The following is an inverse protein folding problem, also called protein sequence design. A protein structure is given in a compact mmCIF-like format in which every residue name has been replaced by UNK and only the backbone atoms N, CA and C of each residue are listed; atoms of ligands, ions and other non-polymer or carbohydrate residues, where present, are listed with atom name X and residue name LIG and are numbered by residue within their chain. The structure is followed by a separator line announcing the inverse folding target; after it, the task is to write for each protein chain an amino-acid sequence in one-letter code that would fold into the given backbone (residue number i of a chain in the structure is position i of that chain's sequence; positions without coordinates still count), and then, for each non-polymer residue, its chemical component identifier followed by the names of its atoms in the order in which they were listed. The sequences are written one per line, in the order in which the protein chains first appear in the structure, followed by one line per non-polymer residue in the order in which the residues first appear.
data_IF_048139868687
#
_entry.id   IF_048139868687
#
_cell.length_a   1.000
_cell.length_b   1.000
_cell.length_c   1.000
_cell.angle_alpha   90.00
_cell.angle_beta   90.00
_cell.angle_gamma   90.00
#
_symmetry.space_group_name_H-M   'P 1'
#
loop_
_entity.id
_entity.type
_entity.pdbx_description
1 polymer ?
#
# COMPACT_ATOMS: atom_id res chain seq x y z
N UNK A 1 -25.40 0.29 -15.13
CA UNK A 1 -24.31 -0.11 -14.55
C UNK A 1 -24.11 0.10 -12.84
N UNK A 2 -24.52 -1.20 -12.35
CA UNK A 2 -24.98 -1.11 -10.42
C UNK A 2 -23.28 -0.52 -10.06
N UNK A 3 -22.90 0.66 -9.97
CA UNK A 3 -21.17 1.27 -9.44
C UNK A 3 -21.37 0.48 -8.46
N UNK A 4 -21.01 0.01 -7.90
CA UNK A 4 -21.34 -0.50 -6.14
C UNK A 4 -20.39 0.56 -5.75
N UNK A 5 -20.38 1.53 -4.27
CA UNK A 5 -19.55 1.87 -3.62
C UNK A 5 -18.30 1.23 -3.21
N UNK A 6 -17.77 1.83 -3.23
CA UNK A 6 -16.37 1.50 -2.62
C UNK A 6 -16.69 0.19 -1.58
N UNK A 7 -16.08 -0.57 -0.98
CA UNK A 7 -15.97 -1.37 -0.24
C UNK A 7 -14.89 -0.52 1.22
N UNK A 8 -16.46 -0.29 2.26
CA UNK A 8 -15.47 0.34 3.47
C UNK A 8 -14.92 -1.09 4.34
N UNK A 9 -13.34 -1.27 3.78
CA UNK A 9 -12.65 -1.57 4.74
C UNK A 9 -13.10 -1.99 6.37
N UNK A 10 -12.71 -0.87 7.04
CA UNK A 10 -12.86 -1.16 8.68
C UNK A 10 -14.35 -1.61 8.94
N UNK A 11 -15.78 -0.96 8.56
CA UNK A 11 -16.22 -1.89 9.19
C UNK A 11 -16.19 -3.56 8.45
N UNK A 12 -15.86 -3.91 7.01
CA UNK A 12 -16.12 -5.24 6.98
C UNK A 12 -14.92 -5.92 7.69
N UNK A 13 -13.46 -5.66 7.85
CA UNK A 13 -12.57 -6.56 8.48
C UNK A 13 -13.18 -6.49 9.76
N UNK A 14 -14.22 -5.45 10.40
CA UNK A 14 -14.34 -5.70 11.74
C UNK A 14 -15.22 -7.02 12.05
N UNK A 15 -16.49 -6.75 11.31
CA UNK A 15 -17.30 -7.86 11.33
C UNK A 15 -16.94 -9.15 10.95
N UNK A 16 -15.79 -9.31 10.21
CA UNK A 16 -14.82 -10.27 9.83
C UNK A 16 -14.43 -11.36 11.15
N UNK A 17 -13.35 -10.34 11.75
CA UNK A 17 -12.99 -10.87 12.92
C UNK A 17 -13.69 -11.05 14.27
N UNK A 18 -14.70 -10.20 14.11
CA UNK A 18 -15.88 -10.68 15.28
C UNK A 18 -16.46 -11.66 14.84
N UNK A 19 -16.61 -12.06 14.00
CA UNK A 19 -17.61 -13.60 13.41
C UNK A 19 -16.54 -14.61 13.37
N UNK A 20 -15.13 -14.17 13.51
CA UNK A 20 -14.02 -15.15 13.57
C UNK A 20 -13.67 -15.81 15.14
N UNK A 21 -14.31 -14.47 15.96
CA UNK A 21 -14.53 -14.87 17.63
C UNK A 21 -13.80 -14.18 18.49
N UNK A 22 -12.57 -13.21 17.86
CA UNK A 22 -11.53 -12.54 18.31
C UNK A 22 -12.37 -11.12 18.88
N UNK A 23 -11.86 -10.70 20.00
CA UNK A 23 -12.15 -9.61 20.99
C UNK A 23 -12.34 -8.47 20.65
N UNK A 24 -12.06 -7.64 20.70
CA UNK A 24 -12.05 -5.71 20.70
C UNK A 24 -11.33 -5.78 19.31
N UNK A 25 -12.22 -4.99 18.69
CA UNK A 25 -11.82 -4.32 17.46
C UNK A 25 -10.80 -3.66 17.17
N UNK A 26 -9.94 -4.41 15.93
CA UNK A 26 -8.49 -3.04 15.85
C UNK A 26 -8.99 -1.96 15.56
N UNK A 27 -8.49 -0.79 16.55
CA UNK A 27 -7.83 0.76 16.34
C UNK A 27 -7.18 1.14 15.63
N UNK A 28 -7.75 1.48 14.64
CA UNK A 28 -7.07 2.18 13.61
C UNK A 28 -6.64 3.87 14.02
N UNK A 29 -5.51 4.23 13.55
CA UNK A 29 -5.33 5.35 13.76
C UNK A 29 -5.67 6.54 13.12
N UNK A 30 -5.71 7.67 13.83
CA UNK A 30 -6.39 8.96 13.48
C UNK A 30 -5.34 10.07 13.73
N UNK A 31 -5.37 10.92 12.73
CA UNK A 31 -4.67 12.08 12.72
C UNK A 31 -5.59 12.97 13.18
N UNK A 32 -5.54 14.28 14.40
CA UNK A 32 -6.84 15.16 13.87
C UNK A 32 -6.03 16.61 12.79
N UNK A 33 -5.28 16.87 12.93
CA UNK A 33 -4.27 17.69 11.89
C UNK A 33 -3.31 16.91 10.91
N UNK A 34 -3.51 17.18 9.62
CA UNK A 34 -2.91 16.52 8.66
C UNK A 34 -1.67 17.64 7.81
N UNK A 35 -0.70 17.30 8.37
CA UNK A 35 0.69 18.12 7.58
C UNK A 35 0.19 18.38 6.01
N UNK A 36 1.10 19.22 5.71
CA UNK A 36 0.85 19.69 4.15
C UNK A 36 1.88 20.47 3.88
N UNK A 37 2.55 19.83 2.92
CA UNK A 37 3.93 20.18 1.86
C UNK A 37 3.55 20.20 0.78
N UNK A 38 3.03 21.69 0.01
CA UNK A 38 3.58 22.01 -1.42
C UNK A 38 4.69 21.20 -2.19
N UNK A 39 4.34 20.63 -3.47
CA UNK A 39 5.22 20.59 -4.42
C UNK A 39 6.50 21.99 -4.50
N UNK A 40 7.24 22.31 -4.37
CA UNK A 40 8.47 22.93 -4.61
C UNK A 40 8.83 23.40 -5.91
N UNK A 41 9.05 22.32 -6.20
CA UNK A 41 9.63 22.24 -8.01
C UNK A 41 8.51 22.00 -8.68
N UNK A 42 8.50 22.40 -10.08
CA UNK A 42 7.57 21.83 -11.33
C UNK A 42 8.11 20.29 -11.49
N UNK A 43 6.93 19.45 -11.92
CA UNK A 43 7.27 18.23 -11.71
C UNK A 43 8.30 17.53 -13.04
N UNK A 44 8.15 17.89 -13.75
CA UNK A 44 9.70 17.76 -14.67
C UNK A 44 10.96 18.25 -14.54
N UNK A 45 11.14 18.70 -12.77
CA UNK A 45 12.34 18.87 -12.78
C UNK A 45 11.98 17.92 -11.19
N UNK A 46 11.26 16.80 -11.15
CA UNK A 46 10.89 16.49 -9.52
C UNK A 46 11.63 15.16 -9.80
N UNK A 47 12.40 15.11 -8.41
CA UNK A 47 12.96 13.40 -8.32
C UNK A 47 12.00 12.79 -7.31
N UNK A 48 11.45 11.83 -7.83
CA UNK A 48 9.89 11.07 -7.13
C UNK A 48 10.51 9.98 -6.91
N UNK A 49 10.29 9.71 -5.41
CA UNK A 49 10.78 8.58 -4.81
C UNK A 49 9.65 7.72 -4.37
N UNK A 50 10.07 5.91 -4.06
CA UNK A 50 8.83 4.85 -4.16
C UNK A 50 8.94 4.57 -2.84
N UNK A 51 7.78 4.53 -1.81
CA UNK A 51 7.90 4.01 -0.58
C UNK A 51 7.08 2.77 -0.99
N UNK A 52 7.50 1.45 -0.70
CA UNK A 52 6.75 0.31 -0.80
C UNK A 52 6.21 -0.22 0.59
N UNK A 53 5.45 -1.12 0.45
CA UNK A 53 5.33 -2.47 1.43
C UNK A 53 5.26 -3.85 1.03
N UNK A 54 5.55 -3.67 -0.64
CA UNK A 54 6.12 -4.92 -0.55
C UNK A 54 7.39 -5.40 -0.43
N UNK A 55 7.42 -6.89 -0.46
CA UNK A 55 9.22 -7.44 0.06
C UNK A 55 9.56 -7.89 -0.69
N UNK A 56 10.98 -7.62 -0.52
CA UNK A 56 12.18 -8.09 -1.48
C UNK A 56 11.81 -9.39 -1.91
N UNK A 57 12.11 -10.23 -2.56
CA UNK A 57 12.15 -11.57 -2.37
C UNK A 57 13.16 -12.53 -1.55
N UNK A 58 13.19 -12.92 -0.37
CA UNK A 58 14.42 -13.64 0.56
C UNK A 58 14.80 -15.68 -0.24
N UNK A 59 16.09 -15.44 -0.49
CA UNK A 59 16.46 -16.89 -0.92
C UNK A 59 16.01 -17.56 0.92
N UNK A 60 15.28 -19.03 0.46
CA UNK A 60 15.38 -19.93 1.30
C UNK A 60 14.07 -18.90 2.18
N UNK A 61 13.49 -18.47 1.86
CA UNK A 61 11.66 -18.20 3.21
C UNK A 61 10.73 -18.84 2.30
N UNK A 62 11.22 -19.47 1.48
CA UNK A 62 10.11 -20.55 0.89
C UNK A 62 9.07 -19.94 -0.44
N UNK A 63 7.91 -20.63 -0.70
CA UNK A 63 6.95 -20.02 -1.79
C UNK A 63 6.42 -18.18 -1.47
N UNK A 64 6.73 -17.72 -2.73
CA UNK A 64 6.45 -15.78 -2.48
C UNK A 64 6.30 -15.40 -3.79
N UNK A 65 5.83 -16.25 -4.93
CA UNK A 65 5.41 -15.88 -6.25
C UNK A 65 4.17 -15.61 -5.81
N UNK A 66 3.84 -15.77 -7.46
CA UNK A 66 2.28 -15.47 -7.74
C UNK A 66 1.23 -16.20 -7.13
N UNK A 67 0.45 -16.06 -6.37
CA UNK A 67 -0.79 -17.39 -5.70
C UNK A 67 0.10 -17.86 -4.56
N UNK A 68 0.98 -17.41 -4.59
CA UNK A 68 2.01 -18.03 -2.61
C UNK A 68 1.04 -17.42 -1.62
N UNK A 69 1.37 -18.63 -1.12
CA UNK A 69 0.34 -18.31 0.67
C UNK A 69 1.06 -17.30 1.42
N UNK A 70 0.12 -17.30 2.75
CA UNK A 70 0.85 -16.52 3.31
C UNK A 70 2.20 -16.88 3.80
N UNK A 71 3.06 -16.04 3.91
CA UNK A 71 4.58 -16.25 4.33
C UNK A 71 5.16 -15.31 5.22
N UNK A 72 4.92 -15.54 6.63
CA UNK A 72 5.78 -14.37 7.42
C UNK A 72 7.59 -14.52 7.67
N UNK A 73 7.87 -15.52 6.75
CA UNK A 73 9.79 -15.12 6.76
C UNK A 73 9.98 -14.29 5.50
N UNK A 74 9.28 -14.35 4.59
CA UNK A 74 9.18 -13.26 3.46
C UNK A 74 8.82 -11.80 3.71
N UNK A 75 8.85 -11.42 5.07
CA UNK A 75 8.64 -10.27 5.36
C UNK A 75 9.57 -9.78 6.19
N UNK A 76 9.79 -7.88 6.10
CA UNK A 76 10.76 -6.85 6.22
C UNK A 76 10.44 -6.59 7.50
N UNK A 77 11.32 -6.06 8.15
CA UNK A 77 10.77 -5.81 10.00
C UNK A 77 11.71 -4.68 10.17
N UNK A 78 12.26 -3.95 9.25
CA UNK A 78 13.08 -3.21 9.36
C UNK A 78 13.05 -2.21 8.34
N UNK A 79 12.76 -0.50 8.45
CA UNK A 79 12.86 0.52 7.20
C UNK A 79 14.28 0.04 6.51
N UNK A 80 14.05 0.27 4.85
CA UNK A 80 15.24 -0.02 4.27
C UNK A 80 15.08 0.85 3.20
N UNK A 81 16.86 1.26 2.41
CA UNK A 81 17.02 1.56 0.63
C UNK A 81 17.06 0.47 0.03
N UNK A 82 17.08 0.40 -0.86
CA UNK A 82 17.84 -0.44 -2.42
C UNK A 82 17.69 0.09 -3.58
N UNK A 83 18.55 0.08 -4.56
CA UNK A 83 18.67 0.08 -5.85
C UNK A 83 17.52 -0.24 -6.40
N UNK A 84 16.90 0.91 -7.47
CA UNK A 84 16.06 0.28 -8.59
C UNK A 84 16.50 -0.17 -9.90
N UNK A 85 18.01 -0.55 -9.86
CA UNK A 85 18.72 -1.20 -11.37
C UNK A 85 19.68 -2.10 -10.35
N UNK A 86 19.74 -3.09 -10.88
CA UNK A 86 18.97 -3.74 -11.95
C UNK A 86 17.05 -3.55 -11.20
N UNK A 87 15.85 -3.57 -11.82
CA UNK A 87 14.64 -3.84 -11.57
C UNK A 87 14.42 -4.80 -10.09
N UNK A 88 13.78 -4.41 -8.94
CA UNK A 88 13.95 -5.41 -7.67
C UNK A 88 12.73 -6.11 -8.15
N UNK A 89 12.85 -7.23 -7.80
CA UNK A 89 11.55 -8.62 -7.74
C UNK A 89 11.39 -8.00 -6.59
N UNK A 90 9.84 -7.94 -6.13
CA UNK A 90 8.99 -8.01 -5.48
C UNK A 90 7.65 -8.82 -4.90
N UNK A 91 7.65 -9.15 -4.33
CA UNK A 91 6.13 -9.78 -4.24
C UNK A 91 5.54 -9.82 -2.25
N UNK A 92 3.86 -9.51 -2.74
CA UNK A 92 3.08 -9.15 -1.40
C UNK A 92 3.05 -9.90 -0.29
N UNK A 93 4.15 -10.43 0.59
CA UNK A 93 4.16 -11.17 1.80
C UNK A 93 3.01 -10.78 3.01
N UNK A 94 2.17 -10.48 2.65
CA UNK A 94 0.98 -10.15 3.61
C UNK A 94 -0.21 -10.82 3.57
N UNK A 95 -0.91 -10.83 4.62
CA UNK A 95 -2.18 -11.64 4.95
C UNK A 95 -3.01 -11.75 4.10
N UNK A 96 -3.78 -10.20 4.06
CA UNK A 96 -4.49 -9.78 4.06
C UNK A 96 -4.90 -9.09 2.70
N UNK A 97 -4.02 -8.60 1.65
CA UNK A 97 -4.46 -8.81 0.43
C UNK A 97 -5.76 -9.29 -0.04
N UNK A 98 -5.98 -8.66 -1.20
CA UNK A 98 -7.26 -9.64 -1.88
C UNK A 98 -6.79 -10.44 -2.75
N UNK A 99 -6.34 -11.68 -1.90
CA UNK A 99 -5.82 -13.10 -2.67
C UNK A 99 -6.84 -13.83 -3.14
N UNK A 100 -8.25 -13.82 -2.82
CA UNK A 100 -8.91 -14.16 -4.21
C UNK A 100 -9.09 -13.68 -5.84
N UNK A 101 -8.82 -12.43 -5.94
CA UNK A 101 -9.19 -11.07 -6.78
C UNK A 101 -7.70 -10.55 -7.40
N UNK A 102 -6.63 -10.94 -6.85
CA UNK A 102 -5.28 -10.55 -7.10
C UNK A 102 -4.32 -12.03 -6.42
N UNK A 103 -3.92 -12.03 -7.58
CA UNK A 103 -2.82 -13.27 -7.86
C UNK A 103 -1.61 -12.42 -7.67
N UNK A 104 -1.19 -11.23 -7.32
CA UNK A 104 0.27 -10.80 -7.24
C UNK A 104 1.30 -10.98 -8.26
N UNK A 105 0.71 -11.61 -9.89
CA UNK A 105 2.17 -11.99 -10.72
C UNK A 105 2.10 -10.94 -11.56
N UNK A 106 1.97 -9.51 -11.62
CA UNK A 106 2.42 -8.64 -12.16
C UNK A 106 2.94 -7.65 -10.86
N UNK A 107 4.30 -7.58 -10.80
CA UNK A 107 4.27 -6.34 -9.89
C UNK A 107 3.74 -4.96 -9.85
N UNK A 108 4.05 -4.52 -11.77
CA UNK A 108 3.68 -2.93 -12.40
C UNK A 108 2.50 -2.47 -11.44
N UNK A 109 1.82 -3.42 -10.86
CA UNK A 109 0.37 -3.22 -10.27
C UNK A 109 -0.02 -3.03 -8.87
N UNK A 110 1.61 -3.33 -7.91
CA UNK A 110 2.16 -2.60 -6.40
C UNK A 110 3.00 -2.13 -6.78
N UNK A 111 4.00 -1.98 -7.69
CA UNK A 111 5.74 -1.04 -7.63
C UNK A 111 5.20 -0.71 -8.82
N UNK A 112 4.92 0.83 -8.98
CA UNK A 112 4.67 1.75 -10.20
C UNK A 112 6.43 2.32 -10.93
N UNK A 113 7.66 1.55 -10.91
CA UNK A 113 8.73 2.07 -11.28
C UNK A 113 8.68 1.77 -12.65
N UNK A 114 8.19 0.94 -13.75
CA UNK A 114 8.54 1.10 -14.69
C UNK A 114 7.51 2.46 -15.20
N UNK A 115 6.19 2.84 -14.58
CA UNK A 115 5.65 3.56 -15.15
C UNK A 115 5.96 5.01 -15.02
N UNK A 116 6.64 4.95 -14.05
CA UNK A 116 7.19 6.40 -13.36
C UNK A 116 8.67 6.70 -14.28
N UNK A 117 9.63 5.28 -14.43
CA UNK A 117 10.23 5.35 -15.61
C UNK A 117 9.94 6.23 -16.92
N UNK A 118 8.67 5.51 -17.36
CA UNK A 118 8.36 6.06 -18.60
C UNK A 118 7.71 7.87 -17.74
N UNK A 119 7.53 7.95 -17.30
CA UNK A 119 7.20 9.42 -17.03
C UNK A 119 8.49 10.68 -17.23
N UNK A 120 9.40 10.04 -16.48
CA UNK A 120 10.39 10.88 -16.70
C UNK A 120 11.29 10.67 -17.84
N UNK A 121 11.17 9.63 -19.04
CA UNK A 121 11.60 9.43 -20.05
C UNK A 121 10.62 10.41 -21.14
N UNK A 122 9.52 10.53 -20.74
CA UNK A 122 8.27 11.74 -21.18
C UNK A 122 8.51 13.38 -20.84
N UNK A 123 9.53 13.37 -19.97
CA UNK A 123 9.91 14.98 -19.47
C UNK A 123 8.66 15.16 -18.55
N UNK A 124 7.66 14.20 -17.92
CA UNK A 124 6.34 14.39 -17.31
C UNK A 124 6.89 14.59 -15.71
N UNK A 125 8.26 14.15 -15.29
CA UNK A 125 9.25 14.27 -14.37
C UNK A 125 10.26 14.71 -14.52
N UNK A 126 10.98 14.55 -13.46
CA UNK A 126 12.26 15.02 -13.98
C UNK A 126 13.28 13.73 -13.98
N UNK A 127 12.96 13.03 -12.69
CA UNK A 127 13.81 11.96 -12.45
C UNK A 127 12.73 10.82 -11.43
N UNK A 128 13.26 9.32 -11.48
CA UNK A 128 12.95 8.74 -10.50
C UNK A 128 13.78 8.18 -9.12
N UNK A 129 13.73 8.62 -8.45
CA UNK A 129 15.25 8.26 -6.92
C UNK A 129 16.13 6.82 -7.72
N UNK A 130 17.14 6.56 -7.27
CA UNK A 130 17.88 5.90 -8.12
C UNK A 130 18.27 4.53 -6.57
N UNK A 131 17.04 4.83 -5.46
CA UNK A 131 16.89 3.77 -4.74
C UNK A 131 15.06 3.63 -4.59
N UNK A 132 14.64 2.79 -4.13
CA UNK A 132 13.04 2.49 -3.95
C UNK A 132 13.63 2.19 -2.03
N UNK A 133 12.42 2.76 -1.12
CA UNK A 133 12.55 2.22 0.28
C UNK A 133 11.38 1.74 0.85
N UNK A 134 11.49 0.20 1.20
CA UNK A 134 10.57 -0.24 2.15
C UNK A 134 10.17 0.24 3.50
N UNK A 135 8.59 0.31 3.85
CA UNK A 135 8.36 0.89 5.28
C UNK A 135 7.47 -0.62 5.68
N UNK A 136 7.93 -1.60 6.55
CA UNK A 136 7.65 -2.65 7.45
C UNK A 136 5.89 -2.19 8.05
N UNK A 137 5.40 -3.40 7.70
CA UNK A 137 3.52 -3.57 8.46
C UNK A 137 3.83 -3.94 9.57
N UNK A 138 3.34 -2.68 10.67
CA UNK A 138 3.39 -2.99 11.61
C UNK A 138 1.93 -2.47 11.91
N UNK A 139 1.16 -3.65 13.09
CA UNK A 139 -0.21 -2.84 14.21
C UNK A 139 0.42 -1.93 14.94
N UNK A 140 1.39 -1.93 15.71
CA UNK A 140 1.68 -0.90 16.26
C UNK A 140 2.20 0.88 16.02
N UNK A 141 0.91 1.90 16.07
CA UNK A 141 1.22 2.88 15.99
C UNK A 141 2.76 3.92 15.89
N UNK A 142 2.91 3.38 16.88
CA UNK A 142 4.36 3.99 17.55
C UNK A 142 5.49 3.37 16.35
N UNK A 143 5.18 2.16 16.84
CA UNK A 143 6.59 1.12 15.71
C UNK A 143 6.30 1.89 14.48
N UNK A 144 5.95 2.19 13.89
CA UNK A 144 5.39 2.77 12.39
C UNK A 144 5.68 4.04 12.48
N UNK A 145 5.57 5.04 13.60
CA UNK A 145 6.30 6.37 13.60
C UNK A 145 7.96 6.33 13.42
N UNK A 146 8.39 5.27 14.34
CA UNK A 146 9.39 5.43 14.53
C UNK A 146 10.25 4.75 13.18
N UNK A 147 9.67 3.84 12.90
CA UNK A 147 10.17 3.15 11.27
C UNK A 147 9.54 4.66 9.83
N UNK A 148 8.99 5.53 10.40
CA UNK A 148 8.99 6.36 9.59
C UNK A 148 10.13 7.56 9.33
N UNK A 149 10.45 8.13 10.97
CA UNK A 149 11.22 8.23 10.65
C UNK A 149 13.19 8.23 9.40
N UNK A 150 13.22 6.68 9.61
CA UNK A 150 14.24 6.78 8.67
C UNK A 150 13.43 6.85 6.97
N UNK A 151 12.42 6.73 6.83
CA UNK A 151 12.01 7.40 5.54
C UNK A 151 12.48 8.67 5.31
N UNK A 152 12.35 10.06 6.28
CA UNK A 152 12.69 11.39 6.34
C UNK A 152 14.45 10.96 5.94
N UNK A 153 15.25 10.18 6.40
CA UNK A 153 16.17 10.32 6.61
C UNK A 153 16.77 10.20 4.91
N UNK A 154 16.36 8.62 4.40
CA UNK A 154 16.63 8.23 3.15
C UNK A 154 16.22 9.56 1.78
N UNK A 155 14.67 10.33 2.06
CA UNK A 155 14.32 11.36 1.26
C UNK A 155 15.34 12.63 1.24
N UNK A 156 16.01 12.53 2.57
CA UNK A 156 16.79 13.95 2.60
C UNK A 156 18.21 13.51 1.82
N UNK A 157 18.07 11.92 2.02
CA UNK A 157 20.04 11.66 1.52
C UNK A 157 19.61 11.81 -0.12
N UNK A 158 18.75 11.23 -0.84
CA UNK A 158 18.86 11.15 -2.07
C UNK A 158 17.92 12.59 -2.98
N UNK A 159 17.56 13.47 -1.77
CA UNK A 159 17.05 14.91 -2.44
C UNK A 159 15.73 14.28 -2.59
N UNK A 160 14.88 14.31 -2.53
CA UNK A 160 13.49 13.63 -2.99
C UNK A 160 13.14 14.94 -3.16
N UNK A 161 12.10 15.12 -3.80
CA UNK A 161 10.92 16.48 -3.83
C UNK A 161 9.44 16.04 -3.50
N UNK A 162 9.35 14.67 -3.54
CA UNK A 162 8.20 13.69 -3.51
C UNK A 162 7.87 12.45 -3.38
N UNK A 163 7.53 11.97 -2.69
CA UNK A 163 7.38 10.45 -2.61
C UNK A 163 5.77 10.08 -2.78
N UNK A 164 5.81 8.90 -3.56
CA UNK A 164 4.99 7.94 -3.56
C UNK A 164 4.77 7.08 -3.09
N UNK A 165 3.26 6.63 -2.31
CA UNK A 165 3.53 5.46 -1.40
C UNK A 165 2.31 4.06 -1.84
N UNK A 166 3.34 3.40 -1.64
CA UNK A 166 2.01 2.22 -2.36
C UNK A 166 2.09 1.09 -1.10
N UNK A 167 0.35 1.52 -0.59
CA UNK A 167 0.36 -0.32 0.01
C UNK A 167 -1.10 -1.34 -0.32
N UNK A 168 -0.36 -2.29 0.14
CA UNK A 168 -0.73 -3.96 -0.56
C UNK A 168 -1.40 -4.04 0.28
N UNK A 169 -2.06 -3.78 1.45
CA UNK A 169 -2.67 -4.57 2.56
C UNK A 169 -4.04 -3.50 3.60
N UNK A 170 -4.42 -3.36 4.70
CA UNK A 170 -5.08 -2.83 5.14
C UNK A 170 -4.15 -2.18 6.19
N UNK A 171 -3.75 -2.86 7.12
CA UNK A 171 -2.71 -2.27 7.47
C UNK A 171 -1.73 -1.47 7.01
N UNK A 172 -1.22 -2.27 5.81
CA UNK A 172 -0.27 -1.59 4.74
C UNK A 172 -0.86 0.19 4.33
N UNK A 173 -2.29 0.10 4.46
CA UNK A 173 -2.46 1.69 4.42
C UNK A 173 -2.72 2.70 5.47
N UNK A 174 -2.89 1.61 6.59
CA UNK A 174 -2.22 2.39 7.64
C UNK A 174 -1.22 2.85 7.98
N UNK A 175 -0.10 1.92 7.67
CA UNK A 175 1.41 2.24 7.86
C UNK A 175 2.33 3.37 6.61
N UNK A 176 1.41 3.44 5.26
CA UNK A 176 1.67 4.31 4.45
C UNK A 176 1.30 5.70 5.15
N UNK A 177 0.03 5.40 5.71
CA UNK A 177 -0.75 6.95 6.12
C UNK A 177 -0.45 7.55 7.67
N UNK A 178 0.62 7.25 8.04
CA UNK A 178 1.26 7.55 8.97
C UNK A 178 2.75 7.86 8.71
N UNK A 179 3.35 7.10 7.62
CA UNK A 179 4.63 7.70 7.11
C UNK A 179 4.18 8.37 6.18
N UNK A 180 3.35 9.28 5.52
CA UNK A 180 3.24 10.19 4.84
C UNK A 180 2.66 11.66 5.56
N UNK A 181 2.12 11.35 6.79
CA UNK A 181 2.07 12.65 8.31
C UNK A 181 3.29 12.75 8.50
N UNK A 182 4.57 11.90 8.62
CA UNK A 182 5.86 11.85 9.14
C UNK A 182 6.54 12.72 8.01
N UNK A 183 6.71 12.46 6.62
CA UNK A 183 7.51 12.98 5.59
C UNK A 183 6.53 13.93 4.81
N UNK A 184 5.80 14.41 5.18
CA UNK A 184 5.04 16.05 5.24
C UNK A 184 5.52 16.66 6.30
N UNK A 185 5.34 16.18 7.74
CA UNK A 185 5.93 17.38 8.46
C UNK A 185 7.47 17.68 8.69
N UNK A 186 8.51 16.83 7.36
CA UNK A 186 9.69 17.06 7.42
C UNK A 186 10.01 17.73 6.05
N UNK A 187 8.78 18.06 5.69
CA UNK A 187 9.13 18.97 4.26
C UNK A 187 8.89 17.66 3.09
N UNK A 188 8.87 16.69 3.10
CA UNK A 188 8.53 16.02 1.73
C UNK A 188 7.39 15.82 1.13
N UNK A 189 6.65 16.51 0.02
CA UNK A 189 5.47 16.01 -0.54
C UNK A 189 4.83 14.98 -0.86
N UNK A 190 3.88 14.08 -0.30
CA UNK A 190 3.58 12.59 -0.79
C UNK A 190 2.44 12.27 -0.96
N UNK A 191 2.06 11.53 -1.99
CA UNK A 191 0.98 10.93 -2.26
C UNK A 191 0.70 9.33 -1.77
N UNK A 192 -0.03 9.19 -1.52
CA UNK A 192 -0.90 7.44 -1.30
C UNK A 192 -1.50 7.25 -2.54
N UNK A 193 -0.89 6.15 -3.14
CA UNK A 193 -1.82 5.25 -4.59
C UNK A 193 -2.46 3.94 -3.17
N UNK A 194 -3.67 3.83 -3.47
CA UNK A 194 -4.06 3.05 -2.34
C UNK A 194 -6.11 2.55 -2.75
N UNK A 195 -5.81 1.63 -2.51
CA UNK A 195 -7.40 0.83 -2.99
C UNK A 195 -8.08 0.89 -1.14
N UNK A 196 -7.73 0.80 -0.58
CA UNK A 196 -8.58 1.05 1.26
C UNK A 196 -8.77 2.79 1.48
N UNK A 197 -9.65 3.28 0.68
CA UNK A 197 -10.23 4.50 1.05
C UNK A 197 -10.39 5.00 1.91
N UNK A 198 -11.20 4.30 3.23
CA UNK A 198 -11.87 5.09 4.40
C UNK A 198 -10.75 4.53 5.22
N UNK A 199 -10.03 3.17 5.29
CA UNK A 199 -8.95 3.08 6.06
C UNK A 199 -8.21 4.89 5.85
N UNK A 200 -7.42 5.14 4.74
CA UNK A 200 -6.54 6.38 4.71
C UNK A 200 -7.29 7.62 5.24
N UNK A 201 -8.74 7.69 4.70
CA UNK A 201 -9.06 8.97 5.02
C UNK A 201 -9.64 8.48 6.58
N UNK A 202 -9.70 7.65 7.41
CA UNK A 202 -10.10 7.56 8.76
C UNK A 202 -8.25 8.26 9.66
N UNK A 203 -7.43 7.66 9.01
CA UNK A 203 -5.72 8.38 9.29
C UNK A 203 -5.67 9.32 9.00
N UNK A 204 -6.28 10.06 8.02
CA UNK A 204 -6.15 11.06 7.37
C UNK A 204 -4.76 11.59 6.94
N UNK A 205 -4.70 11.75 5.60
CA UNK A 205 -3.37 11.79 5.04
C UNK A 205 -3.70 13.26 3.84
N UNK A 206 -2.03 14.03 3.55
CA UNK A 206 -2.08 14.98 2.42
C UNK A 206 -2.83 14.71 1.19
N UNK A 207 -2.42 13.75 0.75
CA UNK A 207 -3.06 13.26 -0.87
C UNK A 207 -3.16 11.75 -0.98
N UNK A 208 -4.52 11.32 -1.39
CA UNK A 208 -5.02 10.10 -1.71
C UNK A 208 -4.86 9.97 -3.15
N UNK A 209 -4.29 9.25 -4.07
CA UNK A 209 -5.30 8.93 -5.24
C UNK A 209 -5.78 7.47 -4.86
N UNK A 210 -7.08 7.26 -5.04
CA UNK A 210 -7.90 6.10 -4.88
C UNK A 210 -8.53 5.60 -5.95
N UNK A 211 -7.59 4.02 -5.61
CA UNK A 211 -7.94 3.01 -7.03
C UNK A 211 -9.42 2.11 -6.54
N UNK A 212 -10.62 2.42 -6.85
CA UNK A 212 -11.44 1.34 -6.64
C UNK A 212 -11.10 -0.67 -7.15
N UNK A 213 -10.20 -0.72 -7.06
CA UNK A 213 -9.41 -2.59 -7.13
C UNK A 213 -9.37 -3.14 -5.72
N UNK A 214 -9.11 -4.53 -6.10
CA UNK A 214 -9.09 -5.58 -5.03
C UNK A 214 -7.32 -4.91 -4.30
N UNK A 215 -7.50 -5.25 -3.00
CA UNK A 215 -6.32 -4.89 -2.35
C UNK A 215 -5.24 -5.51 -2.46
N UNK A 216 -3.97 -4.96 -3.12
CA UNK A 216 -2.77 -5.09 -3.54
C UNK A 216 -2.34 -5.13 -5.45
N UNK A 217 -3.36 -3.59 -5.44
CA UNK A 217 -3.04 -3.30 -7.23
C UNK A 217 -3.38 -1.80 -6.85
N UNK A 218 -2.80 -1.22 -5.98
CA UNK A 218 -2.99 0.21 -6.30
C UNK A 218 -2.18 0.74 -7.17
N UNK A 219 -1.28 0.47 -7.49
CA UNK A 219 -0.72 1.01 -8.77
C UNK A 219 -0.84 0.93 -10.43
N UNK A 220 -2.46 0.58 -10.67
CA UNK A 220 -2.62 0.00 -11.58
C UNK A 220 -3.57 -1.34 -11.98
N UNK A 221 -4.38 -1.87 -13.05
CA UNK A 221 -4.52 -2.86 -13.65
C UNK A 221 -3.27 -3.95 -13.60
N UNK A 222 -3.67 -5.11 -13.37
CA UNK A 222 -2.50 -6.02 -13.58
C UNK A 222 -2.73 -6.30 -15.24
N UNK A 223 -1.04 -6.42 -15.63
CA UNK A 223 -0.97 -7.23 -17.27
C UNK A 223 -1.84 -5.91 -18.22
N UNK A 224 -1.99 -4.24 -17.75
CA UNK A 224 -2.17 -2.96 -18.40
C UNK A 224 -1.05 -2.06 -18.31
N UNK A 225 -0.10 -2.35 -19.19
CA UNK A 225 0.73 -0.99 -18.61
C UNK A 225 0.36 0.66 -19.02
N UNK A 226 -0.76 0.60 -19.54
CA UNK A 226 -1.17 1.68 -19.77
C UNK A 226 -2.40 2.52 -19.06
N UNK A 227 -2.90 1.50 -18.58
CA UNK A 227 -3.69 1.78 -17.32
C UNK A 227 -2.64 2.01 -16.05
N UNK A 228 -1.50 1.28 -15.75
CA UNK A 228 -0.33 1.62 -14.93
C UNK A 228 0.53 3.29 -15.15
N UNK A 229 0.82 3.14 -16.17
CA UNK A 229 1.10 4.44 -16.67
C UNK A 229 0.36 5.76 -16.23
N UNK A 230 -0.90 5.81 -16.27
CA UNK A 230 -2.33 6.47 -16.50
C UNK A 230 -2.33 6.78 -14.78
N UNK A 231 -2.24 5.67 -14.21
CA UNK A 231 -2.72 5.75 -12.51
C UNK A 231 -1.24 6.26 -11.93
N UNK A 232 -0.07 6.21 -12.59
CA UNK A 232 1.27 6.62 -11.83
C UNK A 232 1.16 8.50 -12.13
N UNK A 233 0.74 8.30 -13.32
CA UNK A 233 0.57 9.82 -14.17
C UNK A 233 -0.49 10.58 -13.20
N UNK A 234 -1.59 9.92 -12.81
CA UNK A 234 -2.91 10.95 -11.79
C UNK A 234 -2.00 11.08 -10.93
N UNK A 235 -0.96 9.68 -9.86
CA UNK A 235 -0.40 10.38 -8.64
C UNK A 235 0.73 11.45 -8.83
N UNK A 236 1.40 11.37 -9.95
CA UNK A 236 2.63 12.58 -9.56
C UNK A 236 1.77 13.69 -10.18
N UNK A 237 0.47 13.87 -10.77
CA UNK A 237 -0.18 15.28 -10.70
C UNK A 237 -0.69 15.75 -9.27
N UNK A 238 -1.46 14.74 -8.66
CA UNK A 238 -1.82 14.75 -7.55
C UNK A 238 -0.68 15.63 -6.48
N UNK A 239 0.24 15.17 -6.47
CA UNK A 239 1.67 15.73 -5.99
C UNK A 239 1.32 17.20 -6.16
N UNK A 240 1.49 17.88 -7.84
CA UNK A 240 1.53 18.94 -7.73
C UNK A 240 0.13 19.91 -7.68
N UNK A 241 -0.86 19.78 -8.16
CA UNK A 241 -2.20 19.89 -8.10
C UNK A 241 -2.42 20.27 -6.63
N UNK A 242 -2.67 19.28 -6.16
CA UNK A 242 -3.46 19.42 -4.48
C UNK A 242 -3.20 20.87 -3.42
N UNK A 243 -3.87 21.92 -3.42
CA UNK A 243 -3.71 22.72 -2.83
C UNK A 243 -4.21 22.87 -0.75
N UNK A 244 -4.35 21.88 -0.44
CA UNK A 244 -4.74 21.68 1.20
C UNK A 244 -4.87 19.64 1.52
N UNK A 245 -4.85 19.72 2.58
CA UNK A 245 -4.15 18.49 2.96
C UNK A 245 -5.66 17.36 2.66
N UNK A 246 -5.77 15.59 3.03
CA UNK A 246 -6.92 15.71 2.88
C UNK A 246 -7.56 15.20 1.35
N UNK A 247 -6.49 15.96 0.70
CA UNK A 247 -7.30 15.38 -0.62
C UNK A 247 -7.50 14.04 -1.37
N UNK A 248 -8.26 13.95 -1.83
CA UNK A 248 -8.61 11.86 -2.23
C UNK A 248 -9.04 12.42 -3.80
N UNK A 249 -8.59 12.23 -4.40
CA UNK A 249 -9.07 11.82 -5.89
C UNK A 249 -9.01 10.69 -6.25
N UNK A 250 -10.31 10.12 -7.36
CA UNK A 250 -10.94 8.73 -7.68
C UNK A 250 -10.20 8.51 -8.81
N UNK A 251 -9.30 7.66 -8.89
CA UNK A 251 -9.23 6.85 -10.62
C UNK A 251 -10.26 6.53 -11.27
N UNK A 252 -10.71 6.96 -12.25
CA UNK A 252 -11.59 6.64 -13.21
C UNK A 252 -11.80 5.46 -14.01
N UNK A 253 -10.23 4.53 -13.86
CA UNK A 253 -10.13 3.43 -14.23
C UNK A 253 -10.73 2.36 -13.43
N UNK A 254 -11.61 1.59 -13.86
CA UNK A 254 -12.64 0.62 -13.76
C UNK A 254 -11.72 -1.04 -13.66
N UNK A 255 -11.84 -1.63 -12.63
CA UNK A 255 -11.31 -3.19 -12.04
C UNK A 255 -11.59 -3.75 -13.42
N UNK A 256 -10.93 -4.71 -14.12
CA UNK A 256 -11.21 -5.70 -15.07
C UNK A 256 -11.30 -7.12 -15.06
N UNK A 257 -11.29 -7.62 -13.64
CA UNK A 257 -11.66 -8.55 -13.11
C UNK A 257 -13.13 -8.81 -13.14
N UNK A 258 -13.64 -9.55 -11.88
CA UNK A 258 -14.71 -9.98 -11.76
C UNK A 258 -15.76 -8.66 -11.10
N UNK A 259 -16.80 -8.55 -11.43
CA UNK A 259 -17.37 -7.15 -11.06
C UNK A 259 -17.89 -6.86 -9.09
N UNK A 260 -17.81 -7.85 -8.87
CA UNK A 260 -18.57 -8.12 -7.40
C UNK A 260 -17.47 -8.36 -6.58
N UNK A 261 -16.02 -8.12 -6.64
CA UNK A 261 -14.51 -8.92 -6.04
C UNK A 261 -15.05 -8.08 -4.46
N UNK A 262 -15.59 -6.84 -4.09
CA UNK A 262 -16.15 -6.36 -3.07
C UNK A 262 -16.78 -7.17 -2.19
N UNK A 263 -17.56 -7.99 -2.37
CA UNK A 263 -18.53 -8.79 -2.04
C UNK A 263 -17.55 -9.95 -1.21
N UNK A 264 -17.04 -10.25 -1.84
CA UNK A 264 -15.85 -11.75 -1.71
C UNK A 264 -15.00 -11.41 -0.35
N UNK A 265 -14.31 -9.99 -0.57
CA UNK A 265 -12.93 -9.80 0.34
C UNK A 265 -13.20 -10.00 1.82
N UNK A 266 -12.80 -11.00 3.06
CA UNK A 266 -12.70 -10.95 4.05
C UNK A 266 -14.76 -11.03 4.32
N UNK A 267 -15.53 -11.25 4.21
CA UNK A 267 -17.01 -11.64 4.17
C UNK A 267 -17.10 -12.31 4.94
N UNK A 268 -18.18 -12.61 6.26
CA UNK A 268 -18.90 -12.96 7.26
C UNK A 268 -19.60 -13.55 6.55
N UNK A 269 -20.51 -13.02 5.89
CA UNK A 269 -22.14 -13.44 5.43
C UNK A 269 -21.94 -14.80 4.43
N UNK A 270 -20.88 -15.06 3.83
CA UNK A 270 -20.51 -16.18 3.13
C UNK A 270 -19.91 -17.14 3.27
N UNK A 271 -19.56 -17.58 4.68
CA UNK A 271 -19.15 -18.51 5.35
C UNK A 271 -20.02 -18.59 6.52
N UNK A 272 -19.80 -20.47 6.23
CA UNK A 272 -20.43 -21.29 7.06
C UNK A 272 -19.26 -21.27 8.84
N UNK A 273 -20.56 -21.98 9.57
CA UNK A 273 -19.89 -22.35 11.09
C UNK A 273 -19.21 -23.00 11.06
N UNK A 274 -18.54 -23.98 10.12
CA UNK A 274 -17.15 -25.04 9.52
C UNK A 274 -15.99 -24.18 9.31
N UNK A 275 -16.79 -23.16 8.19
CA UNK A 275 -15.68 -22.45 7.58
C UNK A 275 -14.76 -21.25 8.51
N UNK A 276 -15.82 -20.77 9.14
CA UNK A 276 -15.19 -19.85 10.68
C UNK A 276 -14.11 -20.64 11.56
N UNK A 277 -14.92 -21.88 11.54
CA UNK A 277 -13.99 -23.05 12.63
C UNK A 277 -12.54 -23.07 12.43
N UNK A 278 -12.62 -23.40 10.81
CA UNK A 278 -11.12 -23.88 10.34
C UNK A 278 -10.24 -21.91 10.23
N UNK A 279 -11.01 -21.32 9.37
CA UNK A 279 -10.52 -19.89 9.44
C UNK A 279 -9.66 -19.49 10.40
N UNK A 280 -10.57 -19.70 11.90
CA UNK A 280 -9.53 -19.17 13.20
C UNK A 280 -8.67 -20.03 13.41
N UNK A 281 -8.69 -21.31 13.28
CA UNK A 281 -7.46 -22.38 13.54
C UNK A 281 -6.67 -21.73 12.62
N UNK A 282 -6.53 -21.76 11.44
CA UNK A 282 -5.55 -21.18 10.61
C UNK A 282 -5.01 -19.76 10.84
N UNK A 283 -5.93 -18.98 11.11
CA UNK A 283 -4.81 -17.51 11.58
C UNK A 283 -4.15 -17.64 13.25
N UNK A 284 -4.84 -18.72 13.81
CA UNK A 284 -3.98 -19.09 15.38
C UNK A 284 -2.56 -19.71 14.74
N UNK A 285 -2.95 -20.62 14.19
CA UNK A 285 -1.70 -21.47 13.68
C UNK A 285 -0.19 -20.00 13.20
N UNK A 286 -0.82 -18.87 12.01
CA UNK A 286 -0.06 -18.72 11.15
C UNK A 286 0.31 -17.61 12.19
N UNK A 287 -0.18 -17.38 13.23
CA UNK A 287 -0.12 -16.05 14.55
C UNK A 287 1.24 -16.41 15.21
N UNK A 288 1.03 -17.55 15.62
CA UNK A 288 2.27 -18.48 16.24
C UNK A 288 3.31 -18.30 15.54
N UNK A 289 3.00 -18.97 14.29
CA UNK A 289 4.30 -19.37 13.30
C UNK A 289 5.17 -17.69 13.44
N UNK A 290 4.42 -16.66 12.88
CA UNK A 290 4.71 -15.46 13.14
C UNK A 290 5.68 -14.54 14.11
N UNK A 291 4.94 -15.19 15.56
CA UNK A 291 5.40 -14.54 16.75
C UNK A 291 6.46 -15.64 17.11
N UNK A 292 7.42 -16.70 16.42
CA UNK A 292 8.31 -17.28 16.57
C UNK A 292 9.65 -16.75 15.42
N UNK A 293 9.49 -16.06 14.36
CA UNK A 293 9.87 -15.38 13.64
C UNK A 293 10.47 -14.35 13.86
N UNK A 294 9.35 -13.30 14.66
CA UNK A 294 10.14 -12.32 15.61
C UNK A 294 10.85 -12.62 16.04
N UNK A 295 10.66 -13.25 17.37
CA UNK A 295 11.53 -13.71 18.45
C UNK A 295 13.21 -14.26 18.03
N UNK A 296 13.42 -14.71 16.73
CA UNK A 296 14.64 -15.02 16.03
C UNK A 296 15.68 -13.47 15.54
#
# INVERSE_FOLDING_TARGET
MTTHPPLDYIPRIRAYYQALGYGAPYEWAVHETVPFTPLATSLGAARIGIVTTAAPIKAGAGEQGAGAPYNGAAKFFEPFAATVDPEPVLGISHIAYDRVHTTAADQRSYFPLQALQKLAAAGEIGAVAQRFYGLPTNRSQSRTRADAEALVGFAQEDALDGVVLVPNCPVCHQSVSIAAHTLEAAGVPTVVMGCARDIVERVGVPRLLFCNFPLGNGAGLPDNPDAQLETARMAVQLLADATAPRTTRQSPIVWSGEADWQKDYSNPDLLSAAEIAAKRAEFDRVKEQAKAVKAK
#
